data_IF_083112205907
#
_entry.id   IF_083112205907
#
_cell.length_a   1.000
_cell.length_b   1.000
_cell.length_c   1.000
_cell.angle_alpha   90.00
_cell.angle_beta   90.00
_cell.angle_gamma   90.00
#
_symmetry.space_group_name_H-M   'P 1'
#
loop_
_entity.id
_entity.type
_entity.pdbx_description
1 polymer ?
#
# COMPACT_ATOMS: atom_id res chain seq x y z
N UNK A 1 -1.56 16.75 14.79
CA UNK A 1 -1.04 15.72 13.36
C UNK A 1 0.35 15.62 13.10
N UNK A 2 0.49 14.34 12.90
CA UNK A 2 1.94 14.26 12.24
C UNK A 2 2.20 14.45 10.70
N UNK A 3 3.50 14.83 10.36
CA UNK A 3 3.70 14.88 9.06
C UNK A 3 3.72 14.38 8.19
N UNK A 4 3.32 12.47 8.58
CA UNK A 4 2.65 11.47 7.70
C UNK A 4 0.91 11.32 7.40
N UNK A 5 0.63 11.76 8.18
CA UNK A 5 -0.73 12.12 8.50
C UNK A 5 -1.32 13.00 7.46
N UNK A 6 -0.53 14.42 7.56
CA UNK A 6 -0.50 15.79 6.62
C UNK A 6 -0.28 15.17 4.64
N UNK A 7 0.64 14.53 4.54
CA UNK A 7 0.66 14.02 3.30
C UNK A 7 -0.43 13.18 3.03
N UNK A 8 -0.96 12.06 3.70
CA UNK A 8 -2.02 10.90 3.03
C UNK A 8 -3.33 11.81 2.90
N UNK A 9 -3.68 12.60 4.09
CA UNK A 9 -4.82 13.42 3.70
C UNK A 9 -4.67 14.41 2.30
N UNK A 10 -3.25 14.82 1.86
CA UNK A 10 -3.02 15.75 0.81
C UNK A 10 -3.03 14.75 -0.69
N UNK A 11 -2.99 13.61 -0.41
CA UNK A 11 -3.41 12.63 -1.32
C UNK A 11 -4.39 12.39 -1.79
N UNK A 12 -5.30 12.94 -0.82
CA UNK A 12 -6.82 12.34 -0.61
C UNK A 12 -7.48 11.39 0.04
N UNK A 13 -6.66 11.21 1.13
CA UNK A 13 -7.37 9.58 1.62
C UNK A 13 -8.04 10.62 2.81
N UNK A 14 -9.08 9.91 3.47
CA UNK A 14 -10.16 10.33 4.33
C UNK A 14 -9.35 9.82 5.88
N UNK A 15 -9.27 10.93 6.76
CA UNK A 15 -8.65 10.55 7.87
C UNK A 15 -8.91 9.27 8.53
N UNK A 16 -10.51 9.00 8.31
CA UNK A 16 -10.67 7.78 9.05
C UNK A 16 -10.27 6.35 8.32
N UNK A 17 -9.87 6.34 7.40
CA UNK A 17 -9.03 5.79 6.05
C UNK A 17 -7.44 5.54 6.61
N UNK A 18 -6.95 6.28 7.19
CA UNK A 18 -5.47 6.51 7.38
C UNK A 18 -5.08 5.26 8.91
N UNK A 19 -4.73 4.08 8.33
CA UNK A 19 -4.06 3.52 8.97
C UNK A 19 -2.30 3.69 8.99
N UNK A 20 -2.21 3.31 10.45
CA UNK A 20 -0.91 3.66 11.03
C UNK A 20 -0.32 2.85 12.11
N UNK A 21 0.20 2.21 11.56
CA UNK A 21 1.73 1.89 12.65
C UNK A 21 2.24 2.63 13.60
N UNK A 22 1.42 3.40 14.44
CA UNK A 22 1.73 3.93 15.86
C UNK A 22 2.71 3.72 16.91
N UNK A 23 3.76 3.90 17.04
CA UNK A 23 4.75 3.24 17.80
C UNK A 23 6.04 2.33 17.60
N UNK A 24 5.59 1.83 16.16
CA UNK A 24 6.82 0.41 15.62
C UNK A 24 8.50 1.16 15.13
N UNK A 25 9.07 1.88 15.86
CA UNK A 25 10.70 2.07 15.58
C UNK A 25 11.20 0.34 15.32
N UNK A 26 11.68 0.58 14.13
CA UNK A 26 12.50 -0.19 13.85
C UNK A 26 12.62 -1.65 13.89
N UNK A 27 11.69 -1.98 14.85
CA UNK A 27 11.74 -3.56 14.92
C UNK A 27 10.93 -4.88 15.65
N UNK A 28 9.57 -3.81 15.10
CA UNK A 28 8.41 -4.83 16.01
C UNK A 28 7.74 -5.06 15.00
N UNK A 29 7.43 -6.66 15.44
CA UNK A 29 7.25 -7.65 14.33
C UNK A 29 5.48 -7.80 13.64
N UNK A 30 4.96 -6.80 14.39
CA UNK A 30 3.16 -6.62 14.01
C UNK A 30 2.81 -5.59 13.44
N UNK A 31 2.45 -5.85 12.52
CA UNK A 31 1.74 -4.58 11.16
C UNK A 31 0.59 -4.42 11.15
N UNK A 32 -0.36 -4.44 13.06
CA UNK A 32 -1.64 -4.24 12.40
C UNK A 32 -2.31 -3.50 11.68
N UNK A 33 -1.50 -1.93 11.58
CA UNK A 33 -2.27 -1.36 10.52
C UNK A 33 -2.15 -1.24 8.81
N UNK A 34 -1.39 -2.16 8.25
CA UNK A 34 -1.42 -2.30 7.21
C UNK A 34 -2.29 -3.57 6.84
N UNK A 35 -2.60 -4.61 7.91
CA UNK A 35 -3.37 -6.14 8.12
C UNK A 35 -4.36 -4.98 7.33
N UNK A 36 -4.51 -4.49 8.46
CA UNK A 36 -5.92 -3.70 8.26
C UNK A 36 -6.68 -3.07 7.22
N UNK A 37 -5.78 -1.95 6.85
CA UNK A 37 -5.79 -1.38 5.35
C UNK A 37 -6.00 -2.31 4.46
N UNK A 38 -4.91 -3.38 4.07
CA UNK A 38 -5.26 -4.84 3.33
C UNK A 38 -6.68 -5.67 3.41
N UNK A 39 -7.03 -5.68 4.96
CA UNK A 39 -8.47 -6.21 4.75
C UNK A 39 -10.02 -4.99 4.36
N UNK A 40 -9.58 -3.38 4.92
CA UNK A 40 -10.39 -2.79 4.34
C UNK A 40 -10.96 -2.81 2.99
N UNK A 41 -9.32 -2.20 2.05
CA UNK A 41 -9.55 -2.28 0.56
C UNK A 41 -10.52 -3.25 -0.57
N UNK A 42 -10.93 -2.69 -1.18
CA UNK A 42 -12.18 -3.46 -1.62
C UNK A 42 -11.70 -3.22 -3.53
N UNK A 43 -12.25 -3.95 -3.94
CA UNK A 43 -12.19 -3.82 -6.11
C UNK A 43 -12.71 -2.50 -6.12
N UNK A 44 -11.37 -1.56 -7.07
CA UNK A 44 -11.39 -0.48 -7.42
C UNK A 44 -10.95 0.25 -6.40
N UNK A 45 -10.54 -0.07 -4.85
CA UNK A 45 -10.13 1.40 -4.14
C UNK A 45 -8.29 1.14 -4.47
N UNK A 46 -8.37 2.52 -3.61
CA UNK A 46 -6.53 2.55 -4.16
C UNK A 46 -6.08 2.67 -2.64
N UNK A 47 -5.04 1.81 -2.37
CA UNK A 47 -4.20 1.57 -1.20
C UNK A 47 -2.83 2.78 -1.26
N UNK A 48 -2.90 3.52 -0.14
CA UNK A 48 -1.78 4.38 -0.55
C UNK A 48 -0.87 4.43 0.60
N UNK A 49 0.61 4.42 0.03
CA UNK A 49 0.99 4.04 0.79
C UNK A 49 2.49 5.02 0.80
N UNK A 50 3.07 5.29 1.56
CA UNK A 50 4.02 6.30 1.09
C UNK A 50 5.71 5.79 0.91
N UNK A 51 5.81 4.92 0.49
CA UNK A 51 6.92 4.08 0.23
C UNK A 51 7.08 2.49 0.40
N UNK A 52 7.81 2.32 -0.94
CA UNK A 52 7.81 0.64 -0.91
C UNK A 52 8.00 -0.02 0.31
N UNK A 53 9.60 0.35 0.65
CA UNK A 53 9.73 -0.19 2.24
C UNK A 53 8.51 -0.15 3.72
N UNK A 54 8.11 0.66 3.58
CA UNK A 54 5.99 0.37 3.92
C UNK A 54 4.96 -0.11 3.43
N UNK A 55 5.68 -0.62 1.98
CA UNK A 55 4.51 -1.55 2.01
C UNK A 55 4.82 -3.08 1.66
N UNK A 56 5.84 -3.44 1.48
CA UNK A 56 6.84 -4.72 1.99
C UNK A 56 8.09 -4.84 2.55
N UNK A 57 8.65 -5.74 3.36
CA UNK A 57 9.94 -5.87 4.05
C UNK A 57 10.92 -6.95 3.37
N UNK A 58 10.20 -7.32 2.25
CA UNK A 58 11.19 -8.58 1.48
C UNK A 58 10.31 -8.78 0.22
N UNK A 59 11.32 -9.36 -0.85
CA UNK A 59 10.88 -9.58 -1.66
C UNK A 59 9.61 -11.02 -2.34
N UNK A 60 9.29 -11.48 -1.27
CA UNK A 60 8.26 -12.88 -0.84
C UNK A 60 6.77 -11.80 -0.64
N UNK A 61 7.20 -10.86 0.68
CA UNK A 61 6.18 -10.27 0.89
C UNK A 61 5.38 -9.30 -0.07
N UNK A 62 6.72 -8.39 -1.07
CA UNK A 62 6.25 -7.62 -2.01
C UNK A 62 5.55 -8.34 -2.65
N UNK A 63 5.78 -9.68 -3.21
CA UNK A 63 5.04 -10.62 -4.47
C UNK A 63 3.62 -10.78 -3.86
N UNK A 64 3.68 -11.21 -2.77
CA UNK A 64 1.99 -12.14 -2.23
C UNK A 64 1.27 -11.00 -2.12
N UNK A 65 1.97 -9.40 -1.77
CA UNK A 65 0.83 -7.91 -1.38
C UNK A 65 0.59 -7.64 -3.06
N UNK A 66 1.34 -7.74 -3.69
CA UNK A 66 0.88 -7.41 -5.48
C UNK A 66 0.12 -8.36 -5.96
N UNK A 67 0.29 -9.79 -6.02
CA UNK A 67 -0.85 -10.46 -6.48
C UNK A 67 -2.10 -10.41 -5.67
N UNK A 68 -2.40 -10.20 -4.22
CA UNK A 68 -3.78 -10.34 -3.54
C UNK A 68 -4.01 -8.21 -4.30
N UNK A 69 -3.62 -7.66 -4.48
CA UNK A 69 -4.42 -6.38 -4.79
C UNK A 69 -4.38 -6.41 -6.12
N UNK A 70 -3.54 -7.15 -7.07
CA UNK A 70 -4.10 -7.34 -8.53
C UNK A 70 -5.33 -8.08 -8.71
N UNK A 71 -5.20 -9.50 -7.98
CA UNK A 71 -6.65 -10.36 -7.80
C UNK A 71 -7.51 -9.64 -7.39
N UNK A 72 -7.63 -9.09 -6.57
CA UNK A 72 -8.55 -8.01 -5.92
C UNK A 72 -9.22 -6.44 -6.79
N UNK A 73 -8.08 -5.87 -8.19
CA UNK A 73 -8.36 -4.75 -8.97
C UNK A 73 -8.38 -4.67 -7.67
N UNK A 74 -7.54 -3.67 -6.77
CA UNK A 74 -6.77 -2.09 -5.86
C UNK A 74 -5.78 -1.98 -6.77
N UNK A 75 -5.89 -0.54 -6.69
CA UNK A 75 -5.02 0.17 -7.15
C UNK A 75 -3.86 0.62 -6.20
N UNK A 76 -2.77 1.00 -6.33
CA UNK A 76 -1.65 0.55 -5.37
C UNK A 76 -0.68 2.23 -5.85
N UNK A 77 -0.99 3.11 -4.56
CA UNK A 77 -0.60 4.74 -4.55
C UNK A 77 0.94 4.41 -3.79
N UNK A 78 2.12 4.78 -4.33
CA UNK A 78 3.14 4.77 -3.91
C UNK A 78 3.48 6.81 -3.87
N UNK A 79 3.43 7.20 -2.53
CA UNK A 79 3.56 8.74 -2.33
C UNK A 79 2.86 9.02 -3.68
N UNK A 80 2.86 10.00 -4.31
CA UNK A 80 2.11 10.77 -5.92
C UNK A 80 1.81 10.11 -6.74
N UNK A 81 2.58 8.78 -7.07
CA UNK A 81 2.36 8.02 -8.29
C UNK A 81 1.38 6.82 -8.04
N UNK A 82 0.29 6.90 -8.97
CA UNK A 82 -0.91 5.42 -8.68
C UNK A 82 -0.32 4.54 -10.11
N UNK A 83 -0.65 3.08 -9.41
CA UNK A 83 -0.59 1.83 -10.35
C UNK A 83 -1.45 1.24 -10.11
N UNK A 84 -2.26 1.71 -11.06
CA UNK A 84 -3.71 0.87 -11.70
C UNK A 84 -3.80 -0.81 -12.30
N UNK A 85 -3.33 -1.80 -11.62
CA UNK A 85 -4.02 -3.20 -12.24
C UNK A 85 -4.32 -3.21 -13.81
N UNK A 86 -5.58 -2.66 -13.32
CA UNK A 86 -6.44 -2.52 -15.00
C UNK A 86 -5.40 -2.16 -15.93
N UNK A 87 -4.16 -0.60 -15.63
CA UNK A 87 -3.63 -0.45 -16.93
C UNK A 87 -2.42 -1.30 -17.15
N UNK A 88 -1.82 -1.28 -18.61
CA UNK A 88 -0.64 -1.60 -18.97
C UNK A 88 0.38 -1.71 -18.24
N UNK A 89 0.85 0.19 -18.02
CA UNK A 89 2.05 0.80 -16.91
C UNK A 89 1.46 0.19 -15.69
N UNK A 90 0.35 -0.09 -14.92
CA UNK A 90 0.29 -0.55 -13.19
C UNK A 90 0.37 -2.19 -13.72
N UNK A 91 0.13 -3.05 -14.36
CA UNK A 91 0.14 -4.49 -14.71
C UNK A 91 1.83 -4.92 -14.66
N UNK A 92 2.79 -3.94 -15.52
CA UNK A 92 4.25 -3.90 -15.72
C UNK A 92 4.47 -3.46 -14.07
N UNK A 93 4.04 -2.40 -13.50
CA UNK A 93 4.61 -2.28 -12.28
C UNK A 93 4.30 -3.72 -11.53
N UNK A 94 2.96 -4.26 -10.90
CA UNK A 94 2.77 -5.50 -10.37
C UNK A 94 3.76 -6.60 -10.77
N UNK A 95 3.38 -6.76 -12.30
CA UNK A 95 4.06 -7.96 -12.30
C UNK A 95 6.22 -7.80 -12.09
N UNK A 96 6.57 -6.34 -12.18
CA UNK A 96 7.92 -6.45 -11.48
C UNK A 96 7.85 -6.73 -10.28
N UNK A 97 7.08 -6.31 -9.27
CA UNK A 97 7.10 -6.25 -8.21
C UNK A 97 6.67 -7.71 -7.45
N UNK A 98 6.08 -8.75 -8.83
CA UNK A 98 6.00 -10.13 -8.44
C UNK A 98 7.21 -10.79 -8.90
N UNK A 99 7.81 -10.55 -9.47
CA UNK A 99 9.25 -11.44 -10.30
C UNK A 99 9.98 -11.61 -9.41
N UNK A 100 10.60 -10.26 -9.20
CA UNK A 100 11.71 -10.10 -8.21
C UNK A 100 11.88 -11.10 -6.83
#
# INVERSE_FOLDING_TARGET
MTAQQEALVKLGVSPDRIYIDKGLTGSNRQRPGLDQALAAVRSGDTLVVPKLDRLARSVPDAREIADALQARGVKLALGTNIYDPADPMGKMFFNVLATF
#
